data_IF_174557581030
#
_entry.id   IF_174557581030
#
_cell.length_a   1.000
_cell.length_b   1.000
_cell.length_c   1.000
_cell.angle_alpha   90.00
_cell.angle_beta   90.00
_cell.angle_gamma   90.00
#
_symmetry.space_group_name_H-M   'P 1'
#
loop_
_entity.id
_entity.type
_entity.pdbx_description
1 polymer ?
#
# COMPACT_ATOMS: atom_id res chain seq x y z
N UNK A 1 -8.14 23.49 -17.84
CA UNK A 1 -6.84 22.66 -17.12
C UNK A 1 -7.14 22.11 -15.86
N UNK A 2 -7.30 20.46 -15.58
CA UNK A 2 -7.67 19.87 -14.36
C UNK A 2 -7.08 20.49 -12.93
N UNK A 3 -5.99 20.76 -13.16
CA UNK A 3 -4.99 21.61 -11.63
C UNK A 3 -5.90 22.70 -11.34
N UNK A 4 -6.10 23.94 -12.41
CA UNK A 4 -6.69 25.03 -11.73
C UNK A 4 -7.89 24.75 -11.24
N UNK A 5 -8.72 23.67 -11.73
CA UNK A 5 -9.88 23.74 -11.58
C UNK A 5 -9.93 23.62 -9.93
N UNK A 6 -9.17 22.21 -9.70
CA UNK A 6 -8.87 21.84 -8.29
C UNK A 6 -8.37 22.50 -7.04
N UNK A 7 -7.62 23.33 -7.54
CA UNK A 7 -7.49 24.79 -6.92
C UNK A 7 -8.16 25.77 -6.98
N UNK A 8 -9.02 26.07 -7.70
CA UNK A 8 -10.39 26.47 -7.25
C UNK A 8 -11.38 26.04 -6.34
N UNK A 9 -11.48 24.91 -6.76
CA UNK A 9 -12.30 23.59 -6.06
C UNK A 9 -11.95 23.88 -4.62
N UNK A 10 -10.33 23.76 -4.07
CA UNK A 10 -9.90 24.00 -2.60
C UNK A 10 -10.31 25.23 -1.70
N UNK A 11 -10.61 26.02 -2.89
CA UNK A 11 -11.17 27.52 -1.28
C UNK A 11 -12.52 27.13 -1.43
N UNK A 12 -13.48 26.23 -2.37
CA UNK A 12 -15.05 26.84 -1.90
C UNK A 12 -15.09 25.12 -0.93
N UNK A 13 -16.39 25.43 -0.23
CA UNK A 13 -17.30 24.41 0.77
C UNK A 13 -18.41 23.72 -0.52
N UNK A 14 -17.92 22.49 -1.03
CA UNK A 14 -18.44 22.16 -1.74
C UNK A 14 -18.47 20.73 -1.66
N UNK A 15 -20.09 19.94 -1.65
CA UNK A 15 -20.82 19.30 -1.45
C UNK A 15 -21.05 18.40 -2.73
N UNK A 16 -20.32 17.33 -3.11
CA UNK A 16 -21.03 16.56 -4.28
C UNK A 16 -22.01 15.64 -4.21
N UNK A 17 -22.56 15.84 -2.89
CA UNK A 17 -24.52 15.61 -3.01
C UNK A 17 -25.17 16.52 -2.93
N UNK A 18 -24.95 17.65 -3.01
CA UNK A 18 -25.53 18.77 -2.71
C UNK A 18 -24.90 20.21 -3.47
N UNK A 19 -24.65 19.47 -5.04
CA UNK A 19 -24.12 20.29 -5.76
C UNK A 19 -24.27 21.46 -6.23
N UNK A 20 -25.24 22.69 -5.65
CA UNK A 20 -25.99 23.64 -5.70
C UNK A 20 -25.73 24.64 -4.27
N UNK A 21 -25.14 24.13 -3.15
CA UNK A 21 -24.78 24.17 -2.30
C UNK A 21 -23.41 24.55 -2.29
N UNK A 22 -23.05 25.79 -3.05
CA UNK A 22 -21.19 25.95 -2.73
C UNK A 22 -21.23 27.44 -2.26
N UNK A 23 -20.72 27.44 -1.35
CA UNK A 23 -19.91 28.70 -0.80
C UNK A 23 -18.39 28.83 -0.80
N UNK A 24 -18.18 30.43 -1.01
CA UNK A 24 -16.24 30.44 -1.26
C UNK A 24 -16.16 30.48 0.27
N UNK A 25 -15.56 29.32 0.76
CA UNK A 25 -15.37 28.75 2.25
C UNK A 25 -13.53 29.64 2.69
N UNK A 26 -12.83 30.34 1.36
CA UNK A 26 -11.12 30.65 1.67
C UNK A 26 -10.71 29.72 1.79
N UNK A 27 -9.86 30.04 3.13
CA UNK A 27 -8.97 28.88 3.75
C UNK A 27 -9.30 27.98 4.97
N UNK A 28 -10.56 28.08 4.83
CA UNK A 28 -11.24 27.14 5.99
C UNK A 28 -11.18 25.79 5.62
N UNK A 29 -11.29 25.13 5.06
CA UNK A 29 -11.03 23.63 4.42
C UNK A 29 -9.70 23.61 4.94
N UNK A 30 -8.40 24.39 4.76
CA UNK A 30 -6.85 24.05 4.95
C UNK A 30 -7.13 23.99 6.13
N UNK A 31 -7.44 24.62 7.25
CA UNK A 31 -7.87 25.03 8.90
C UNK A 31 -8.79 23.92 9.57
N UNK A 32 -9.59 23.33 9.18
CA UNK A 32 -10.34 22.33 9.33
C UNK A 32 -9.14 20.52 9.17
N UNK A 33 -8.87 20.42 8.05
CA UNK A 33 -7.80 19.81 7.41
C UNK A 33 -6.68 19.63 8.43
N UNK A 34 -5.93 20.84 8.61
CA UNK A 34 -4.72 20.95 9.51
C UNK A 34 -5.22 20.43 10.79
N UNK A 35 -6.29 20.99 11.31
CA UNK A 35 -6.60 20.76 13.13
C UNK A 35 -6.95 18.88 13.13
N UNK A 36 -7.54 18.74 12.06
CA UNK A 36 -8.05 17.10 12.40
C UNK A 36 -6.85 16.26 12.89
N UNK A 37 -7.38 15.61 13.65
CA UNK A 37 -6.44 14.23 14.36
C UNK A 37 -6.32 13.40 13.57
N UNK A 38 -7.22 12.75 12.96
CA UNK A 38 -7.51 11.99 12.00
C UNK A 38 -6.46 11.93 10.82
N UNK A 39 -6.27 12.99 10.12
CA UNK A 39 -5.40 13.70 9.13
C UNK A 39 -4.13 12.80 9.50
N UNK A 40 -3.73 13.82 10.76
CA UNK A 40 -2.71 13.96 11.34
C UNK A 40 -2.00 12.20 11.54
N UNK A 41 -2.59 11.47 11.63
CA UNK A 41 -2.79 9.92 12.35
C UNK A 41 -2.33 9.25 11.04
N UNK A 42 -3.31 9.38 10.12
CA UNK A 42 -3.49 9.23 8.38
C UNK A 42 -1.95 9.44 8.06
N UNK A 43 -1.55 10.79 8.16
CA UNK A 43 -0.66 11.24 7.67
C UNK A 43 0.79 10.20 8.16
N UNK A 44 0.80 10.61 9.79
CA UNK A 44 2.06 9.21 10.10
C UNK A 44 1.89 7.95 9.65
N UNK A 45 0.94 7.39 9.67
CA UNK A 45 0.73 5.71 9.40
C UNK A 45 1.62 5.82 7.94
N UNK A 46 0.65 6.49 6.81
CA UNK A 46 0.83 6.89 5.62
C UNK A 46 2.78 6.81 5.46
N UNK A 47 3.39 7.72 6.06
CA UNK A 47 4.58 7.83 6.01
C UNK A 47 5.40 7.02 7.10
N UNK A 48 5.18 6.29 7.75
CA UNK A 48 5.74 5.17 8.82
C UNK A 48 5.40 4.04 7.63
N UNK A 49 4.42 3.40 6.77
CA UNK A 49 4.70 2.50 6.10
C UNK A 49 5.22 2.53 4.74
N UNK A 50 5.35 3.21 4.17
CA UNK A 50 6.15 4.14 2.84
C UNK A 50 7.67 3.91 3.73
N UNK A 51 8.04 4.15 4.92
CA UNK A 51 9.41 4.27 4.89
C UNK A 51 10.09 2.67 5.08
N UNK A 52 9.32 2.03 6.27
CA UNK A 52 9.87 0.97 6.41
C UNK A 52 9.74 0.12 4.93
N UNK A 53 8.51 0.35 4.10
CA UNK A 53 8.43 -0.32 2.84
C UNK A 53 9.63 -0.63 2.11
N UNK A 54 10.03 0.62 1.82
CA UNK A 54 10.75 1.26 1.15
C UNK A 54 12.81 0.69 1.48
N UNK A 55 12.79 1.03 2.39
CA UNK A 55 13.75 0.60 3.63
C UNK A 55 14.25 -1.30 3.56
N UNK A 56 13.49 -1.79 3.74
CA UNK A 56 12.99 -3.05 3.39
C UNK A 56 13.22 -3.59 2.31
N UNK A 57 12.78 -3.10 1.23
CA UNK A 57 12.75 -3.30 -0.07
C UNK A 57 14.51 -3.07 -0.73
N UNK A 58 14.77 -1.89 0.05
CA UNK A 58 16.36 -1.79 -0.77
C UNK A 58 17.17 -2.60 0.19
N UNK A 59 17.18 -2.81 1.41
CA UNK A 59 17.99 -3.84 1.88
C UNK A 59 17.92 -5.77 1.34
N UNK A 60 16.14 -5.94 1.28
CA UNK A 60 16.39 -7.21 0.36
C UNK A 60 16.58 -7.38 -1.04
N UNK A 61 16.56 -6.00 -1.75
CA UNK A 61 16.58 -5.76 -3.42
C UNK A 61 18.33 -5.82 -3.24
N UNK A 62 18.91 -5.19 -2.20
CA UNK A 62 20.77 -4.82 -2.13
C UNK A 62 21.49 -6.49 -2.09
N UNK A 63 20.78 -7.00 -1.34
CA UNK A 63 21.39 -8.28 -0.30
C UNK A 63 20.78 -9.69 -2.02
N UNK A 64 19.38 -9.65 -2.18
CA UNK A 64 19.71 -10.19 -3.45
C UNK A 64 20.62 -10.14 -4.75
N UNK A 65 20.55 -8.62 -5.06
CA UNK A 65 21.92 -8.35 -5.98
C UNK A 65 22.97 -8.64 -6.16
N UNK A 66 23.31 -8.80 -5.04
CA UNK A 66 25.03 -8.62 -3.92
C UNK A 66 24.76 -10.44 -4.16
N UNK A 67 23.90 -11.65 -4.36
CA UNK A 67 23.89 -12.68 -4.34
C UNK A 67 23.97 -13.27 -5.84
N UNK A 68 23.29 -12.69 -6.30
CA UNK A 68 22.97 -12.76 -8.08
C UNK A 68 24.24 -12.16 -8.90
N UNK A 69 25.18 -11.43 -8.42
CA UNK A 69 26.32 -10.90 -8.91
C UNK A 69 27.24 -11.90 -8.95
N UNK A 70 27.16 -12.99 -8.10
CA UNK A 70 28.19 -14.49 -8.61
C UNK A 70 28.14 -15.38 -9.42
N UNK A 71 29.21 -15.92 -10.62
CA UNK A 71 28.29 -16.39 -11.33
C UNK A 71 28.16 -17.95 -10.64
N UNK A 72 26.78 -18.12 -11.12
CA UNK A 72 26.35 -19.58 -10.50
C UNK A 72 25.54 -20.32 -11.86
N UNK A 73 25.41 -21.54 -11.96
CA UNK A 73 24.29 -22.33 -12.78
C UNK A 73 22.92 -21.65 -12.56
N UNK A 74 22.21 -21.65 -13.31
CA UNK A 74 21.00 -20.57 -13.20
C UNK A 74 20.67 -19.73 -13.14
N UNK A 75 21.07 -18.71 -12.92
CA UNK A 75 21.11 -17.47 -12.67
C UNK A 75 20.07 -16.46 -13.31
N UNK A 76 20.20 -16.82 -14.92
CA UNK A 76 18.97 -16.45 -15.93
C UNK A 76 17.75 -17.06 -15.52
N UNK A 77 17.59 -17.78 -14.46
CA UNK A 77 16.02 -18.51 -14.17
C UNK A 77 15.89 -17.53 -12.80
N UNK A 78 16.68 -17.44 -11.56
CA UNK A 78 16.31 -16.86 -10.80
C UNK A 78 16.29 -15.52 -10.62
N UNK A 79 16.92 -14.79 -11.76
CA UNK A 79 16.80 -13.21 -12.17
C UNK A 79 15.21 -12.66 -12.55
N UNK A 80 14.58 -13.64 -13.92
CA UNK A 80 13.45 -13.77 -14.22
C UNK A 80 12.49 -14.33 -12.99
N UNK A 81 12.49 -15.23 -12.35
CA UNK A 81 11.23 -15.63 -10.99
C UNK A 81 11.53 -14.44 -10.73
N UNK A 82 12.32 -13.35 -9.96
CA UNK A 82 12.33 -12.23 -9.16
C UNK A 82 11.74 -11.12 -9.75
N UNK A 83 11.52 -10.78 -11.16
CA UNK A 83 10.95 -10.12 -11.91
C UNK A 83 9.64 -10.02 -12.22
N UNK A 84 9.01 -11.98 -12.25
CA UNK A 84 8.13 -11.55 -12.09
C UNK A 84 7.06 -11.72 -11.36
N UNK A 85 7.03 -11.29 -10.28
CA UNK A 85 5.96 -10.37 -9.27
C UNK A 85 5.77 -9.32 -9.94
N UNK A 86 6.45 -8.07 -10.53
CA UNK A 86 6.05 -6.82 -11.21
C UNK A 86 5.03 -7.18 -12.57
N UNK A 87 4.56 -8.48 -12.96
CA UNK A 87 4.13 -8.16 -13.96
C UNK A 87 2.12 -8.60 -13.85
N UNK A 88 2.24 -9.04 -12.10
CA UNK A 88 1.14 -9.25 -11.30
C UNK A 88 0.24 -7.67 -11.12
N UNK A 89 -1.04 -7.55 -11.64
CA UNK A 89 -1.84 -6.24 -11.38
C UNK A 89 -1.74 -6.33 -10.02
N UNK A 90 -1.71 -5.20 -9.15
CA UNK A 90 -2.02 -4.73 -7.75
C UNK A 90 -2.85 -5.06 -7.16
N UNK A 91 -4.20 -4.80 -7.99
CA UNK A 91 -5.29 -5.80 -7.25
C UNK A 91 -5.51 -7.48 -7.24
N UNK A 92 -5.23 -8.07 -7.75
CA UNK A 92 -4.84 -9.73 -7.95
C UNK A 92 -4.06 -9.82 -7.11
N UNK A 93 -2.55 -9.42 -6.77
CA UNK A 93 -1.49 -9.32 -5.77
C UNK A 93 -2.48 -9.35 -4.30
N UNK A 94 -2.83 -8.28 -4.00
CA UNK A 94 -3.73 -8.27 -3.05
C UNK A 94 -4.62 -8.86 -2.63
N UNK A 95 -5.74 -9.58 -3.34
CA UNK A 95 -6.90 -10.88 -3.28
C UNK A 95 -5.90 -11.72 -2.92
N UNK A 96 -5.09 -12.59 -3.70
CA UNK A 96 -4.16 -13.67 -3.61
C UNK A 96 -3.33 -13.26 -1.93
N UNK A 97 -2.90 -12.47 -1.50
CA UNK A 97 -2.84 -12.23 -0.14
C UNK A 97 -3.64 -12.38 0.72
N UNK A 98 -4.92 -11.41 0.52
CA UNK A 98 -6.13 -11.74 1.25
C UNK A 98 -6.47 -12.92 1.72
N UNK A 99 -7.39 -13.95 0.68
CA UNK A 99 -7.39 -15.13 0.51
C UNK A 99 -6.87 -16.73 0.26
N UNK A 100 -5.56 -16.59 -0.15
CA UNK A 100 -5.27 -17.36 -0.35
C UNK A 100 -4.25 -17.69 0.63
N UNK A 101 -3.72 -16.85 1.73
CA UNK A 101 -2.53 -16.65 2.19
C UNK A 101 -2.78 -16.13 3.55
N UNK A 102 -3.63 -15.22 3.87
CA UNK A 102 -4.23 -14.72 5.11
C UNK A 102 -5.42 -15.30 5.26
N UNK A 103 -5.99 -15.33 4.94
CA UNK A 103 -7.83 -16.19 5.14
C UNK A 103 -7.80 -16.61 6.63
N UNK A 104 -8.58 -16.36 7.27
CA UNK A 104 -8.48 -17.17 9.13
C UNK A 104 -9.14 -18.79 8.69
N UNK A 105 -10.01 -18.63 7.67
CA UNK A 105 -10.78 -20.26 7.80
C UNK A 105 -9.91 -21.25 6.95
N UNK A 106 -9.44 -20.77 5.90
CA UNK A 106 -8.78 -21.76 4.72
C UNK A 106 -7.11 -21.20 4.13
N UNK A 107 -6.98 -19.93 4.65
CA UNK A 107 -5.85 -19.64 4.05
C UNK A 107 -4.13 -20.60 4.38
N UNK A 108 -3.28 -20.58 3.53
CA UNK A 108 -2.15 -21.30 3.48
C UNK A 108 -1.44 -21.17 4.57
N UNK A 109 -1.79 -19.92 4.70
CA UNK A 109 -0.50 -19.56 6.68
C UNK A 109 -1.28 -20.11 7.46
N UNK A 110 -2.65 -20.19 7.95
CA UNK A 110 -3.47 -20.89 9.23
C UNK A 110 -3.22 -22.45 9.31
N UNK A 111 -3.23 -23.02 7.51
CA UNK A 111 -3.13 -24.65 7.95
C UNK A 111 -1.98 -24.88 7.87
N UNK A 112 -0.57 -24.15 7.38
CA UNK A 112 0.95 -24.33 7.92
C UNK A 112 0.84 -24.21 9.51
N UNK A 113 0.36 -23.39 9.90
CA UNK A 113 0.00 -22.69 11.43
C UNK A 113 -0.27 -24.06 12.69
N UNK A 114 -1.62 -24.44 11.76
CA UNK A 114 -2.26 -26.04 12.22
C UNK A 114 -1.00 -26.88 12.50
N UNK A 115 0.00 -27.33 10.76
CA UNK A 115 0.86 -28.64 11.14
C UNK A 115 1.93 -28.36 12.13
N UNK A 116 2.38 -27.28 12.24
CA UNK A 116 3.15 -26.87 13.47
C UNK A 116 2.91 -26.97 14.59
N UNK A 117 1.13 -27.05 15.26
CA UNK A 117 1.08 -27.27 16.24
C UNK A 117 0.24 -25.73 17.03
N UNK A 118 0.22 -25.07 16.01
CA UNK A 118 -0.56 -23.30 16.47
C UNK A 118 -1.89 -23.65 16.58
N UNK A 119 -2.55 -22.84 17.89
CA UNK A 119 -3.66 -22.40 18.15
C UNK A 119 -4.69 -22.23 16.83
N UNK A 120 -5.94 -22.88 16.65
CA UNK A 120 -7.41 -22.71 15.95
C UNK A 120 -7.29 -20.91 16.19
N UNK A 121 -7.52 -20.59 14.85
CA UNK A 121 -8.64 -18.66 15.26
C UNK A 121 -10.19 -19.46 15.41
N UNK A 122 -10.83 -19.20 16.01
CA UNK A 122 -12.25 -19.01 16.24
C UNK A 122 -12.75 -18.57 15.04
#
# INVERSE_FOLDING_TARGET
>A
LPFVATLVISFFDWNALYPDARSFAGFANYGDVLGDPALRKSVWTTILLTVAVVLASLVLGLALALLLDRRFKGRGVVRTLLIAPFLVVPVAAALLWKHVLYNPEYGLLNGLLHYVGGPQPD
#
